data_IF_044823252957
#
_entry.id   IF_044823252957
#
_cell.length_a   1.000
_cell.length_b   1.000
_cell.length_c   1.000
_cell.angle_alpha   90.00
_cell.angle_beta   90.00
_cell.angle_gamma   90.00
#
_symmetry.space_group_name_H-M   'P 1'
#
loop_
_entity.id
_entity.type
_entity.pdbx_description
1 polymer ?
#
# COMPACT_ATOMS: atom_id res chain seq x y z
N UNK A 1 -16.21 -8.37 33.35
CA UNK A 1 -14.94 -8.85 32.66
C UNK A 1 -13.70 -7.52 32.22
N UNK A 2 -12.66 -7.64 33.42
CA UNK A 2 -11.65 -6.80 33.23
C UNK A 2 -11.34 -6.88 31.80
N UNK A 3 -10.85 -5.63 30.73
CA UNK A 3 -10.01 -5.97 29.24
C UNK A 3 -8.90 -6.99 29.36
N UNK A 4 -8.37 -7.91 28.57
CA UNK A 4 -7.21 -8.35 28.40
C UNK A 4 -6.54 -7.70 27.81
N UNK A 5 -5.20 -7.04 28.45
CA UNK A 5 -4.51 -6.30 27.41
C UNK A 5 -3.68 -7.00 26.54
N UNK A 6 -3.23 -7.48 25.32
CA UNK A 6 -2.73 -8.47 24.79
C UNK A 6 -0.94 -7.71 24.07
N UNK A 7 -0.06 -8.06 24.62
CA UNK A 7 1.33 -7.37 24.57
C UNK A 7 1.44 -8.11 23.14
N UNK A 8 1.47 -7.54 22.12
CA UNK A 8 1.95 -8.14 20.93
C UNK A 8 3.43 -7.84 20.76
N UNK A 9 4.66 -8.70 20.62
CA UNK A 9 6.16 -8.37 20.50
C UNK A 9 6.56 -7.68 19.45
N UNK A 10 7.07 -6.13 19.35
CA UNK A 10 7.02 -5.43 18.53
C UNK A 10 7.93 -6.10 17.26
N UNK A 11 7.43 -6.51 15.72
CA UNK A 11 8.14 -6.71 14.70
C UNK A 11 9.47 -6.47 14.79
N UNK A 12 10.41 -6.86 14.21
CA UNK A 12 11.58 -6.13 13.89
C UNK A 12 11.75 -5.10 13.01
N UNK A 13 12.70 -4.31 13.60
CA UNK A 13 13.15 -3.27 13.22
C UNK A 13 13.22 -2.93 11.51
N UNK A 14 11.91 -2.18 10.59
CA UNK A 14 12.66 -2.46 9.65
C UNK A 14 14.33 -2.20 9.01
N UNK A 15 14.65 -2.60 7.89
CA UNK A 15 16.00 -2.55 7.21
C UNK A 15 15.97 -0.80 6.90
N UNK A 16 15.00 -0.48 6.22
CA UNK A 16 14.69 0.47 5.69
C UNK A 16 13.33 1.27 6.14
N UNK A 17 13.40 1.81 7.04
CA UNK A 17 12.20 2.68 7.69
C UNK A 17 11.54 3.89 6.49
N UNK A 18 12.29 4.09 5.44
CA UNK A 18 11.65 5.21 4.43
C UNK A 18 10.82 4.54 3.63
N UNK A 19 10.72 3.58 3.42
CA UNK A 19 10.27 2.58 2.19
C UNK A 19 9.01 1.49 2.65
N UNK A 20 8.01 2.06 3.24
CA UNK A 20 7.39 0.73 3.88
C UNK A 20 5.81 0.96 3.40
N UNK A 21 5.16 0.40 3.52
CA UNK A 21 3.84 -0.07 3.78
C UNK A 21 3.05 -1.22 4.26
N UNK A 22 1.89 -0.92 5.26
CA UNK A 22 1.59 -2.09 5.57
C UNK A 22 0.19 -2.77 4.69
N UNK A 23 0.70 -3.80 4.71
CA UNK A 23 0.02 -5.20 3.96
C UNK A 23 -0.67 -5.95 5.00
N UNK A 24 -1.90 -6.12 4.49
CA UNK A 24 -2.91 -7.06 4.72
C UNK A 24 -3.22 -8.68 4.00
N UNK A 25 -2.87 -9.55 4.73
CA UNK A 25 -2.38 -10.96 3.38
C UNK A 25 -3.44 -11.70 3.50
N UNK A 26 -4.61 -11.41 4.34
CA UNK A 26 -5.82 -11.86 4.21
C UNK A 26 -6.40 -11.98 5.32
N UNK A 27 -8.28 -11.95 5.43
CA UNK A 27 -8.86 -11.56 6.75
C UNK A 27 -8.60 -12.18 7.95
N UNK A 28 -8.74 -11.37 9.04
CA UNK A 28 -8.08 -11.79 10.31
C UNK A 28 -7.78 -10.40 11.45
N UNK A 29 -6.91 -11.10 12.30
CA UNK A 29 -6.81 -10.01 13.35
C UNK A 29 -6.00 -9.38 12.87
N UNK A 30 -5.48 -8.80 14.26
CA UNK A 30 -3.72 -8.09 14.45
C UNK A 30 -2.57 -9.16 13.60
N UNK A 31 -2.90 -10.13 13.50
CA UNK A 31 -1.61 -11.66 13.15
C UNK A 31 -1.86 -10.95 11.49
N UNK A 32 -2.88 -10.38 10.78
CA UNK A 32 -2.73 -10.23 9.72
C UNK A 32 -2.21 -9.12 8.90
N UNK A 33 -1.44 -8.16 10.00
CA UNK A 33 -0.88 -6.82 9.43
C UNK A 33 0.50 -7.02 9.40
N UNK A 34 1.00 -6.86 8.39
CA UNK A 34 2.35 -7.22 8.10
C UNK A 34 3.29 -5.66 7.56
N UNK A 35 4.07 -5.22 8.06
CA UNK A 35 4.92 -4.06 7.78
C UNK A 35 5.72 -4.56 6.31
N UNK A 36 5.74 -4.13 5.17
CA UNK A 36 7.10 -4.69 4.33
C UNK A 36 7.61 -3.61 3.61
N UNK A 37 9.06 -3.83 3.58
CA UNK A 37 9.94 -3.26 2.52
C UNK A 37 9.15 -3.13 0.86
N UNK A 38 9.13 -1.91 0.84
CA UNK A 38 8.61 -1.64 -0.73
C UNK A 38 10.24 -1.61 -1.35
N UNK A 39 11.54 -1.15 -0.71
CA UNK A 39 12.34 -1.05 -1.63
C UNK A 39 12.05 -0.08 -2.93
N UNK A 40 12.68 -0.21 -4.43
CA UNK A 40 12.62 0.00 -5.19
C UNK A 40 11.29 0.52 -5.50
N UNK A 41 9.99 -0.18 -5.06
CA UNK A 41 8.79 -0.33 -5.85
C UNK A 41 7.72 0.86 -4.90
N UNK A 42 6.38 0.66 -5.56
CA UNK A 42 5.50 1.88 -5.11
C UNK A 42 4.17 0.95 -5.12
N UNK A 43 3.19 1.50 -3.90
CA UNK A 43 2.23 0.70 -4.00
C UNK A 43 1.06 1.40 -5.12
N UNK A 44 -0.11 0.59 -5.41
CA UNK A 44 -0.20 0.68 -6.74
C UNK A 44 -2.11 0.49 -6.33
N UNK A 45 -2.77 1.47 -6.56
CA UNK A 45 -4.68 0.93 -6.36
C UNK A 45 -4.52 0.06 -7.84
N UNK A 46 -5.86 -0.94 -7.67
CA UNK A 46 -6.41 -2.14 -8.46
C UNK A 46 -7.06 -1.61 -9.69
N UNK A 47 -6.76 0.13 -9.85
CA UNK A 47 -7.82 0.28 -10.95
C UNK A 47 -6.93 0.43 -11.78
N UNK A 48 -5.58 -0.08 -11.44
CA UNK A 48 -3.99 0.57 -12.99
C UNK A 48 -3.58 -1.21 -13.15
N UNK A 49 -4.55 -1.71 -14.26
CA UNK A 49 -4.68 -3.14 -14.99
C UNK A 49 -3.06 -3.17 -15.66
N UNK A 50 -2.38 -1.87 -15.82
CA UNK A 50 -0.95 -2.47 -16.26
C UNK A 50 -0.30 -2.44 -15.17
N UNK A 51 -0.39 -2.37 -14.13
CA UNK A 51 0.19 -3.23 -13.28
C UNK A 51 -0.77 -3.63 -12.36
N UNK A 52 -0.67 -5.36 -12.93
CA UNK A 52 -0.93 -6.80 -12.33
C UNK A 52 0.27 -8.03 -12.04
N UNK A 53 0.39 -8.32 -10.93
CA UNK A 53 -0.78 -8.33 -10.12
C UNK A 53 -0.70 -7.13 -9.23
N UNK A 54 -1.91 -6.37 -8.43
CA UNK A 54 -1.62 -5.43 -7.50
C UNK A 54 -1.32 -6.44 -5.92
N UNK A 55 -0.62 -5.59 -5.34
CA UNK A 55 -1.00 -4.02 -4.65
C UNK A 55 0.24 -3.05 -4.86
N UNK A 56 1.91 -3.95 -5.50
CA UNK A 56 2.82 -3.09 -5.40
C UNK A 56 3.23 -3.45 -7.04
N UNK A 57 4.15 -2.27 -7.52
CA UNK A 57 4.42 -1.76 -9.11
C UNK A 57 5.85 -2.77 -9.15
N UNK A 58 6.37 -3.16 -10.14
CA UNK A 58 7.43 -3.48 -10.66
C UNK A 58 8.52 -2.63 -9.92
N UNK A 59 9.60 -2.64 -9.99
CA UNK A 59 10.34 -1.62 -9.68
C UNK A 59 10.46 -0.69 -10.58
N UNK A 60 10.79 0.65 -9.62
CA UNK A 60 10.12 1.75 -10.05
C UNK A 60 11.63 2.17 -10.70
N UNK A 61 11.58 2.96 -12.04
CA UNK A 61 12.53 3.60 -12.79
C UNK A 61 13.21 4.79 -12.03
N UNK A 62 14.90 4.29 -11.64
CA UNK A 62 15.58 5.81 -11.32
C UNK A 62 15.50 6.94 -11.84
N UNK A 63 15.22 7.32 -12.89
CA UNK A 63 15.46 8.59 -13.96
C UNK A 63 13.61 8.58 -14.08
N UNK A 64 13.71 9.92 -14.08
CA UNK A 64 12.80 10.74 -14.66
C UNK A 64 12.42 9.98 -16.45
N UNK A 65 13.26 9.85 -17.26
CA UNK A 65 12.89 9.61 -18.40
C UNK A 65 12.99 7.98 -18.82
N UNK A 66 13.11 7.23 -17.58
CA UNK A 66 12.66 5.62 -17.59
C UNK A 66 11.11 5.72 -17.34
N UNK A 67 11.08 6.61 -15.82
CA UNK A 67 9.57 6.88 -15.77
C UNK A 67 8.77 7.09 -16.69
N UNK A 68 8.98 7.82 -17.36
CA UNK A 68 7.90 8.50 -18.19
C UNK A 68 7.69 7.13 -19.28
N UNK A 69 9.04 6.29 -19.61
CA UNK A 69 8.45 5.37 -20.76
C UNK A 69 7.78 4.23 -19.74
N UNK A 70 8.34 3.90 -18.81
CA UNK A 70 7.79 2.16 -18.17
C UNK A 70 6.05 2.48 -17.40
N UNK A 71 6.23 4.30 -16.94
CA UNK A 71 4.60 4.02 -15.92
C UNK A 71 3.96 4.89 -16.99
N UNK A 72 2.32 3.99 -16.59
CA UNK A 72 1.17 4.66 -17.28
C UNK A 72 1.24 6.11 -17.42
N UNK A 73 0.77 6.61 -18.58
CA UNK A 73 0.67 8.26 -18.64
C UNK A 73 -0.47 9.02 -18.11
N UNK A 74 -1.34 8.04 -17.43
CA UNK A 74 -2.60 8.80 -16.79
C UNK A 74 -2.38 8.75 -15.12
N UNK A 75 -1.14 8.13 -14.62
CA UNK A 75 -0.44 7.81 -12.97
C UNK A 75 0.18 9.11 -12.47
N UNK A 76 0.04 9.22 -11.38
CA UNK A 76 1.17 10.15 -10.50
C UNK A 76 1.45 9.01 -9.60
N UNK A 77 2.88 9.33 -9.20
CA UNK A 77 3.88 9.30 -8.21
C UNK A 77 3.93 10.00 -7.50
N UNK A 78 3.55 9.49 -6.14
CA UNK A 78 3.55 10.43 -5.14
C UNK A 78 4.38 9.68 -3.57
N UNK A 79 5.37 10.46 -3.33
CA UNK A 79 5.71 10.15 -2.00
C UNK A 79 5.38 10.32 -1.35
N UNK A 80 4.73 9.33 -0.40
CA UNK A 80 3.92 9.73 0.92
C UNK A 80 5.13 9.93 2.07
N UNK A 81 4.57 11.38 2.67
CA UNK A 81 5.13 11.60 3.80
C UNK A 81 4.18 10.93 4.97
N UNK A 82 2.75 11.38 5.13
CA UNK A 82 1.93 11.12 6.34
C UNK A 82 0.51 9.96 4.97
N UNK A 83 -0.51 9.58 6.10
CA UNK A 83 -1.44 9.17 5.91
C UNK A 83 -2.34 9.31 7.10
N UNK A 84 -3.74 8.63 6.67
CA UNK A 84 -4.90 8.46 7.34
C UNK A 84 -4.56 7.50 7.96
N UNK A 85 -5.18 7.30 9.36
CA UNK A 85 -5.76 5.49 9.99
C UNK A 85 -7.05 5.38 10.07
N UNK A 86 -7.59 4.87 9.18
CA UNK A 86 -9.28 4.79 8.70
C UNK A 86 -10.04 3.39 9.38
N UNK A 87 -11.29 3.96 10.22
CA UNK A 87 -11.65 2.39 10.37
C UNK A 87 -12.09 1.37 9.32
N UNK A 88 -12.24 2.03 8.31
CA UNK A 88 -12.19 1.41 7.08
C UNK A 88 -11.38 0.09 6.81
N UNK A 89 -9.72 0.44 7.31
CA UNK A 89 -8.82 -0.42 7.07
C UNK A 89 -9.06 -1.60 7.80
N UNK A 90 -9.49 -1.53 8.86
CA UNK A 90 -9.94 -2.62 9.85
C UNK A 90 -10.98 -2.93 9.31
N UNK A 91 -12.13 -2.80 8.80
CA UNK A 91 -13.30 -3.30 8.24
C UNK A 91 -12.77 -4.50 7.18
N UNK A 92 -11.93 -3.89 6.08
CA UNK A 92 -11.00 -4.54 5.01
C UNK A 92 -10.15 -5.63 5.69
N UNK A 93 -9.46 -5.37 6.83
CA UNK A 93 -8.73 -6.59 7.27
C UNK A 93 -9.73 -7.57 7.41
N UNK A 94 -10.75 -6.85 8.06
CA UNK A 94 -11.81 -8.29 8.64
C UNK A 94 -12.44 -9.01 7.50
N UNK A 95 -12.44 -8.47 6.29
CA UNK A 95 -12.83 -8.87 5.04
C UNK A 95 -14.13 -8.65 4.98
N UNK A 96 -14.74 -7.23 5.58
CA UNK A 96 -16.46 -7.10 5.41
C UNK A 96 -16.45 -6.43 4.05
N UNK A 97 -15.36 -5.96 3.69
CA UNK A 97 -16.07 -5.05 2.52
C UNK A 97 -15.85 -5.99 1.02
N UNK A 98 -16.83 -6.31 0.74
CA UNK A 98 -16.99 -6.75 -0.99
C UNK A 98 -16.56 -6.54 -1.80
N UNK A 99 -16.59 -5.19 -1.85
CA UNK A 99 -15.60 -4.40 -2.98
C UNK A 99 -14.49 -4.72 -3.25
N UNK A 100 -13.69 -4.33 -1.60
CA UNK A 100 -12.60 -4.84 -1.71
C UNK A 100 -11.52 -6.11 -2.00
N UNK A 101 -12.56 -7.36 -1.77
CA UNK A 101 -12.20 -8.39 -2.27
C UNK A 101 -12.14 -8.89 -3.19
N UNK A 102 -13.07 -8.11 -4.03
CA UNK A 102 -13.84 -8.29 -5.42
C UNK A 102 -12.66 -7.83 -6.36
N UNK A 103 -12.52 -6.58 -5.94
CA UNK A 103 -11.90 -5.69 -7.32
C UNK A 103 -9.83 -5.44 -6.67
N UNK A 104 -9.95 -6.03 -5.35
CA UNK A 104 -7.85 -6.08 -4.88
C UNK A 104 -7.80 -7.38 -4.80
N UNK A 105 -8.23 -7.96 -4.06
CA UNK A 105 -8.07 -9.30 -3.39
C UNK A 105 -7.19 -9.07 -2.23
N UNK A 106 -6.25 -10.36 -2.27
CA UNK A 106 -5.08 -10.73 -0.93
C UNK A 106 -3.93 -10.75 -2.20
N UNK A 107 -2.83 -10.31 -1.66
CA UNK A 107 -2.54 -8.88 -0.50
C UNK A 107 -3.28 -7.91 -1.06
N UNK A 108 -3.58 -7.53 0.09
CA UNK A 108 -3.93 -5.38 -0.03
C UNK A 108 -3.23 -4.71 0.46
N UNK A 109 -2.58 -3.59 0.37
CA UNK A 109 -2.14 -2.13 0.81
C UNK A 109 -3.52 -0.74 1.33
N UNK A 110 -4.17 -1.13 2.64
CA UNK A 110 -4.87 -0.03 2.78
C UNK A 110 -4.06 0.92 2.39
N UNK A 111 -5.17 2.41 2.50
CA UNK A 111 -4.90 3.92 2.91
C UNK A 111 -5.88 4.79 1.99
N UNK A 112 -6.65 5.11 2.72
CA UNK A 112 -7.90 6.28 1.94
C UNK A 112 -7.09 7.60 1.45
N UNK A 113 -6.19 8.34 2.50
CA UNK A 113 -5.76 9.74 2.82
C UNK A 113 -4.16 9.91 2.64
N UNK A 114 -3.38 10.50 2.33
CA UNK A 114 -2.34 10.54 1.90
C UNK A 114 -2.03 11.93 1.47
N UNK A 115 -0.67 12.59 2.30
CA UNK A 115 0.16 13.66 1.61
C UNK A 115 1.45 13.43 1.61
N UNK A 116 1.88 14.30 0.79
CA UNK A 116 3.21 13.93 0.12
C UNK A 116 3.58 14.88 -0.97
N UNK A 117 4.84 14.62 -1.53
CA UNK A 117 5.52 15.05 -2.85
C UNK A 117 5.31 14.92 -3.65
N UNK A 118 4.23 15.19 -5.17
CA UNK A 118 4.48 14.53 -6.47
C UNK A 118 5.75 13.99 -7.07
N UNK A 119 6.38 13.22 -7.13
CA UNK A 119 7.96 13.46 -7.53
C UNK A 119 7.92 13.13 -9.23
N UNK A 120 6.85 12.49 -9.50
CA UNK A 120 6.38 12.75 -11.14
C UNK A 120 4.76 12.52 -12.00
N UNK A 121 4.18 12.87 -12.66
CA UNK A 121 3.00 13.18 -13.04
C UNK A 121 3.48 12.34 -14.76
N UNK A 122 2.34 11.74 -15.06
CA UNK A 122 2.14 11.02 -16.53
C UNK A 122 1.51 12.30 -17.34
N UNK A 123 1.76 12.21 -18.66
CA UNK A 123 1.48 13.45 -19.36
C UNK A 123 -0.65 13.45 -19.47
N UNK A 124 -0.80 12.40 -18.93
CA UNK A 124 -2.71 12.51 -18.47
C UNK A 124 -3.05 12.46 -17.22
N UNK A 125 -2.40 12.74 -16.75
CA UNK A 125 -2.88 12.83 -14.89
C UNK A 125 -2.96 14.26 -14.51
#
# INVERSE_FOLDING_TARGET
ISPVRLTLPAPPAPEDACAQAISIAGPGGLDRLTAVSLGSRATVGYNVPEFCPPPLTPQLPASAEERRKALPPHCVLVRVHYFSVNYADVTIRWGLYESALRYVGWPIVPGFDLSGVVEWAGSES
#
